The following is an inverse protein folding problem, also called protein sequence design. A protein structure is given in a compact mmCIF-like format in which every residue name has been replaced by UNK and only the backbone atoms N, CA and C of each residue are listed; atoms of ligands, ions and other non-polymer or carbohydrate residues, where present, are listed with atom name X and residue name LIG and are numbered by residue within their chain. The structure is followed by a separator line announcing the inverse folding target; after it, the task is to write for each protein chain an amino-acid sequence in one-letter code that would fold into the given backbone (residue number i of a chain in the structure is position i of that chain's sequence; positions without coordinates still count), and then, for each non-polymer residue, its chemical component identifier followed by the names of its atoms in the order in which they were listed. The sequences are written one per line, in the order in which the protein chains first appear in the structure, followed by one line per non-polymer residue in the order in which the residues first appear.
data_IF_377248753829
#
_entry.id   IF_377248753829
#
_cell.length_a   1.000
_cell.length_b   1.000
_cell.length_c   1.000
_cell.angle_alpha   90.00
_cell.angle_beta   90.00
_cell.angle_gamma   90.00
#
_symmetry.space_group_name_H-M   'P 1'
#
loop_
_entity.id
_entity.type
_entity.pdbx_description
1 polymer ?
#
# COMPACT_ATOMS: atom_id res chain seq x y z
N UNK A 1 -8.15 18.61 -21.57
CA UNK A 1 -6.93 18.42 -20.82
C UNK A 1 -5.97 19.69 -20.73
N UNK A 2 -6.49 20.03 -19.11
CA UNK A 2 -5.58 20.67 -18.88
C UNK A 2 -3.91 20.49 -18.28
N UNK A 3 -3.11 21.15 -19.20
CA UNK A 3 -1.48 20.60 -18.59
C UNK A 3 -1.15 21.20 -17.36
N UNK A 4 -0.88 20.27 -16.48
CA UNK A 4 -0.17 20.69 -15.34
C UNK A 4 1.28 21.55 -15.45
N UNK A 5 1.32 23.07 -15.10
CA UNK A 5 2.67 23.20 -14.88
C UNK A 5 3.40 22.19 -13.97
N UNK A 6 5.32 22.32 -13.98
CA UNK A 6 5.75 21.18 -13.70
C UNK A 6 5.97 21.32 -12.14
N UNK A 7 5.43 22.48 -11.69
CA UNK A 7 5.76 22.91 -10.42
C UNK A 7 4.45 22.43 -9.64
N UNK A 8 3.39 22.15 -10.28
CA UNK A 8 1.98 21.45 -9.79
C UNK A 8 2.59 20.12 -9.61
N UNK A 9 2.75 19.65 -10.53
CA UNK A 9 2.85 18.32 -10.60
C UNK A 9 3.85 17.57 -9.44
N UNK A 10 5.29 19.15 -8.99
CA UNK A 10 6.23 18.24 -7.95
C UNK A 10 5.60 18.96 -6.62
N UNK A 11 4.47 19.60 -6.22
CA UNK A 11 3.26 19.48 -5.61
C UNK A 11 2.26 18.86 -5.04
N UNK A 12 2.21 18.25 -6.20
CA UNK A 12 1.46 17.01 -6.22
C UNK A 12 2.01 15.44 -5.25
N UNK A 13 3.10 15.45 -6.17
CA UNK A 13 3.72 14.42 -5.50
C UNK A 13 4.35 14.68 -4.45
N UNK A 14 5.05 15.63 -3.70
CA UNK A 14 5.22 15.98 -2.47
C UNK A 14 4.32 15.51 -1.69
N UNK A 15 3.28 15.76 -1.58
CA UNK A 15 2.23 15.25 -0.92
C UNK A 15 1.86 14.60 -1.24
N UNK A 16 1.66 13.31 -2.36
CA UNK A 16 1.17 12.17 -2.17
C UNK A 16 2.42 11.21 -0.98
N UNK A 17 3.79 11.31 -1.76
CA UNK A 17 4.75 10.88 -0.55
C UNK A 17 4.46 11.60 0.92
N UNK A 18 4.12 12.54 1.04
CA UNK A 18 4.07 12.70 2.67
C UNK A 18 2.63 11.63 3.39
N UNK A 19 1.77 11.88 2.40
CA UNK A 19 0.34 11.05 2.60
C UNK A 19 0.96 9.45 2.89
N UNK A 20 1.30 8.49 1.85
CA UNK A 20 1.59 7.41 1.76
C UNK A 20 3.09 7.36 3.32
N UNK A 21 4.01 7.88 3.41
CA UNK A 21 4.93 7.85 4.07
C UNK A 21 4.37 8.01 6.05
N UNK A 22 3.47 9.46 6.22
CA UNK A 22 2.66 9.25 7.31
C UNK A 22 1.37 8.20 7.55
N UNK A 23 0.96 7.50 6.58
CA UNK A 23 0.49 6.29 6.70
C UNK A 23 1.49 5.28 7.39
N UNK A 24 2.32 5.12 6.55
CA UNK A 24 3.21 4.13 6.69
C UNK A 24 4.35 4.09 8.29
N UNK A 25 3.96 5.62 9.04
CA UNK A 25 4.71 5.67 10.14
C UNK A 25 3.81 5.03 11.39
N UNK A 26 2.82 5.17 10.82
CA UNK A 26 1.82 4.40 11.99
C UNK A 26 1.08 3.38 11.67
N UNK A 27 1.90 2.26 10.90
CA UNK A 27 1.04 1.05 10.89
C UNK A 27 1.09 0.37 11.89
N UNK A 28 -0.07 -0.60 11.77
CA UNK A 28 -0.29 -1.22 12.92
C UNK A 28 -0.19 -2.83 12.39
N UNK A 29 0.59 -3.50 13.52
CA UNK A 29 1.06 -4.97 13.51
C UNK A 29 -0.62 -5.39 14.49
N UNK A 30 -1.35 -5.61 13.88
CA UNK A 30 -2.60 -6.67 14.51
C UNK A 30 -2.17 -8.04 15.08
N UNK A 31 -1.64 -7.97 16.00
CA UNK A 31 -1.19 -9.66 16.46
C UNK A 31 -2.68 -10.29 16.79
N UNK A 32 -3.31 -11.50 16.07
CA UNK A 32 -3.72 -12.68 16.05
C UNK A 32 -4.00 -12.79 17.97
N UNK A 33 -4.95 -12.37 18.43
CA UNK A 33 -5.74 -12.81 19.57
C UNK A 33 -5.91 -14.11 19.17
N UNK A 34 -5.32 -15.58 19.15
CA UNK A 34 -6.43 -16.48 18.87
C UNK A 34 -6.97 -16.81 20.30
N UNK A 35 -8.31 -16.34 20.18
CA UNK A 35 -9.33 -16.66 20.96
C UNK A 35 -9.79 -17.67 21.49
N UNK A 36 -8.82 -18.15 22.75
CA UNK A 36 -8.87 -19.36 22.71
C UNK A 36 -10.67 -20.07 22.68
N UNK A 37 -10.58 -21.04 22.03
CA UNK A 37 -11.73 -21.82 22.25
C UNK A 37 -12.58 -21.36 20.69
N UNK A 38 -12.98 -20.98 19.59
CA UNK A 38 -13.88 -21.32 18.59
C UNK A 38 -12.82 -20.88 17.03
N UNK A 39 -12.01 -22.14 16.97
CA UNK A 39 -11.03 -22.56 15.41
C UNK A 39 -12.74 -22.05 14.21
N UNK A 40 -12.71 -21.01 13.98
CA UNK A 40 -13.01 -20.95 12.24
C UNK A 40 -11.84 -20.74 11.76
N UNK A 41 -11.43 -21.25 11.22
CA UNK A 41 -9.83 -21.18 10.68
C UNK A 41 -9.50 -20.44 9.55
N UNK A 42 -10.32 -19.44 9.66
CA UNK A 42 -9.68 -18.03 9.17
C UNK A 42 -8.88 -17.38 9.63
N UNK A 43 -7.41 -17.00 8.99
CA UNK A 43 -6.25 -16.82 10.09
C UNK A 43 -6.52 -14.82 8.93
N UNK A 44 -6.85 -13.85 9.98
CA UNK A 44 -6.72 -12.61 9.79
C UNK A 44 -5.43 -11.93 9.19
N UNK A 45 -5.57 -11.43 7.72
CA UNK A 45 -4.34 -10.83 7.52
C UNK A 45 -4.06 -9.67 8.13
N UNK A 46 -2.84 -9.81 8.59
CA UNK A 46 -2.41 -8.93 9.42
C UNK A 46 -0.88 -8.11 9.07
N UNK A 47 -0.79 -6.56 9.22
CA UNK A 47 0.96 -6.58 8.67
C UNK A 47 0.68 -5.30 7.56
N UNK A 48 1.67 -6.28 6.77
CA UNK A 48 2.18 -5.03 5.40
C UNK A 48 2.19 -6.34 4.60
N UNK A 49 1.53 -6.05 3.23
CA UNK A 49 1.31 -6.65 2.08
C UNK A 49 1.61 -6.07 0.95
N UNK A 50 2.75 -6.07 0.48
CA UNK A 50 3.39 -5.34 -1.01
C UNK A 50 3.22 -6.53 -2.36
N UNK A 51 2.41 -5.72 -3.14
CA UNK A 51 2.42 -7.00 -4.53
C UNK A 51 3.06 -6.13 -6.00
N UNK A 52 3.66 -7.06 -6.34
CA UNK A 52 3.56 -6.49 -8.18
C UNK A 52 3.32 -6.97 -9.36
N UNK A 53 2.24 -5.83 -10.02
CA UNK A 53 1.57 -6.14 -11.23
C UNK A 53 1.83 -5.59 -12.21
N UNK A 54 1.46 -5.80 -13.62
CA UNK A 54 1.45 -5.48 -14.78
C UNK A 54 0.40 -4.47 -14.62
N UNK A 55 1.19 -3.16 -14.86
CA UNK A 55 0.85 -1.51 -14.63
C UNK A 55 0.55 -0.75 -16.49
N UNK A 56 0.61 0.52 -16.72
CA UNK A 56 0.72 1.37 -17.68
C UNK A 56 1.85 0.10 -18.59
N UNK A 57 1.04 0.39 -20.41
CA UNK A 57 2.09 0.19 -21.07
C UNK A 57 3.56 1.96 -20.91
N UNK A 58 4.10 1.45 -21.05
CA UNK A 58 5.44 2.10 -21.41
C UNK A 58 5.84 2.84 -22.41
N UNK A 59 5.35 4.50 -23.21
CA UNK A 59 5.57 5.09 -24.23
C UNK A 59 6.71 4.96 -25.20
N UNK A 60 7.38 4.56 -23.89
CA UNK A 60 9.10 4.74 -24.93
C UNK A 60 9.88 3.32 -25.11
N UNK A 61 9.21 2.11 -24.48
CA UNK A 61 9.47 0.91 -24.81
C UNK A 61 8.44 -0.21 -25.58
N UNK A 62 6.77 0.14 -25.35
CA UNK A 62 6.17 0.02 -25.27
C UNK A 62 6.15 -1.95 -24.69
N UNK A 63 6.63 -2.21 -23.63
CA UNK A 63 6.83 -2.71 -22.20
C UNK A 63 5.54 -2.63 -21.36
N UNK A 64 5.07 -3.32 -20.71
CA UNK A 64 4.22 -3.32 -19.46
C UNK A 64 5.42 -2.73 -18.54
N UNK A 65 4.89 -1.48 -17.74
CA UNK A 65 5.49 -1.37 -16.73
C UNK A 65 4.74 -2.09 -15.35
N UNK A 66 5.45 -2.74 -14.39
CA UNK A 66 5.70 -3.34 -13.14
C UNK A 66 5.16 -2.07 -12.18
N UNK A 67 3.89 -2.34 -11.47
CA UNK A 67 3.63 -1.25 -10.65
C UNK A 67 3.41 -2.12 -9.51
N UNK A 68 3.61 -1.55 -7.96
CA UNK A 68 3.32 -1.76 -6.50
C UNK A 68 1.80 -1.57 -6.34
N UNK A 69 0.93 -2.74 -5.41
CA UNK A 69 -0.40 -2.46 -4.64
C UNK A 69 0.28 -2.33 -3.25
N UNK A 70 -0.14 -1.87 -2.12
CA UNK A 70 0.53 -2.00 -0.89
C UNK A 70 -0.52 -1.96 -0.02
N UNK A 71 -0.76 -2.46 0.67
CA UNK A 71 -2.02 -3.14 1.50
C UNK A 71 -1.45 -3.06 3.35
N UNK A 72 -1.92 -2.36 4.01
CA UNK A 72 -2.09 -2.42 5.79
C UNK A 72 -2.63 -2.06 6.30
N UNK A 73 -2.95 -1.84 7.86
CA UNK A 73 -3.60 -1.38 9.05
C UNK A 73 -2.67 -0.13 9.21
N UNK A 74 -3.55 0.97 9.37
CA UNK A 74 -2.70 2.12 10.07
C UNK A 74 -3.62 2.64 11.13
N UNK A 75 -2.75 3.63 12.39
CA UNK A 75 -3.23 4.13 13.31
C UNK A 75 -3.59 5.52 12.97
N UNK A 76 -2.91 5.88 11.56
CA UNK A 76 -3.23 7.30 11.07
C UNK A 76 -4.81 7.65 11.13
N UNK A 77 -4.53 9.30 11.54
CA UNK A 77 -5.70 9.38 11.26
C UNK A 77 -6.38 9.39 9.88
N UNK A 78 -7.38 8.87 9.53
CA UNK A 78 -8.28 8.73 8.47
C UNK A 78 -8.10 10.25 7.65
N UNK A 79 -7.80 10.40 6.29
CA UNK A 79 -8.70 11.65 5.79
C UNK A 79 -9.45 11.81 4.90
N UNK A 80 -10.72 11.09 4.54
CA UNK A 80 -11.59 10.49 4.06
C UNK A 80 -13.21 10.35 5.33
N UNK A 81 -13.01 9.94 6.97
CA UNK A 81 -13.84 9.47 7.63
C UNK A 81 -14.48 10.79 7.55
N UNK A 82 -16.08 10.59 7.11
CA UNK A 82 -17.15 12.02 7.64
C UNK A 82 -16.98 12.83 9.00
N UNK A 83 -16.45 13.84 9.22
CA UNK A 83 -16.53 14.56 10.36
C UNK A 83 -17.71 14.47 10.89
N UNK A 84 -19.22 14.00 10.38
CA UNK A 84 -20.30 13.55 11.15
C UNK A 84 -20.41 12.42 11.63
N UNK A 85 -19.62 11.47 12.18
CA UNK A 85 -19.75 10.61 12.85
C UNK A 85 -18.67 10.49 14.26
N UNK A 86 -19.33 10.70 15.38
CA UNK A 86 -18.96 10.91 16.69
C UNK A 86 -17.30 10.57 16.89
N UNK A 87 -17.09 9.29 16.37
CA UNK A 87 -15.67 8.84 16.23
C UNK A 87 -14.70 8.48 15.18
N UNK A 88 -13.37 8.93 15.13
CA UNK A 88 -12.87 8.25 14.21
C UNK A 88 -12.08 6.81 14.58
N UNK A 89 -12.22 5.99 13.69
CA UNK A 89 -11.49 4.62 13.97
C UNK A 89 -10.12 4.49 14.39
N UNK A 90 -9.90 4.26 15.70
CA UNK A 90 -8.13 4.65 16.26
C UNK A 90 -7.66 3.34 14.99
N UNK A 91 -7.72 2.52 14.05
CA UNK A 91 -6.98 1.86 13.34
C UNK A 91 -7.97 1.53 11.70
N UNK A 92 -7.72 1.48 11.06
CA UNK A 92 -8.11 1.13 10.30
C UNK A 92 -7.25 0.44 8.71
N UNK A 93 -7.89 0.16 7.69
CA UNK A 93 -6.99 -0.57 6.71
C UNK A 93 -7.28 0.47 5.67
N UNK A 94 -5.99 0.57 5.24
CA UNK A 94 -5.56 1.26 3.81
C UNK A 94 -4.32 0.39 2.93
N UNK A 95 -5.16 0.80 1.57
CA UNK A 95 -4.54 0.87 0.85
C UNK A 95 -3.80 1.81 -0.34
N UNK A 96 -3.16 1.17 -1.40
CA UNK A 96 -2.42 2.23 -2.43
C UNK A 96 -2.19 1.29 -3.54
N UNK A 97 -3.13 1.37 -4.71
CA UNK A 97 -2.79 0.69 -5.99
C UNK A 97 -2.75 1.86 -6.88
N UNK A 98 -2.20 1.32 -8.21
CA UNK A 98 -2.59 1.74 -9.94
C UNK A 98 -4.00 0.95 -10.09
N UNK A 99 -5.04 1.23 -10.69
CA UNK A 99 -5.93 1.22 -10.97
C UNK A 99 -6.25 1.96 -12.87
N UNK A 100 -6.72 1.34 -13.50
CA UNK A 100 -7.17 1.71 -14.89
C UNK A 100 -8.91 2.19 -14.72
N UNK A 101 -8.49 3.21 -15.63
CA UNK A 101 -9.71 3.69 -15.42
C UNK A 101 -10.58 3.19 -16.47
N UNK A 102 -12.02 2.59 -16.38
CA UNK A 102 -12.14 1.65 -18.01
C UNK A 102 -13.17 2.79 -18.44
N UNK A 103 -12.89 3.57 -18.33
CA UNK A 103 -14.17 4.83 -19.37
C UNK A 103 -12.79 5.51 -19.71
N UNK A 104 -11.82 6.39 -19.57
CA UNK A 104 -10.87 7.13 -20.09
C UNK A 104 -9.77 6.37 -20.11
N UNK A 105 -9.71 5.18 -20.13
CA UNK A 105 -8.47 4.53 -20.48
C UNK A 105 -6.85 4.52 -19.86
N UNK A 106 -7.00 5.88 -19.03
CA UNK A 106 -5.88 6.40 -18.03
C UNK A 106 -5.93 5.37 -16.81
N UNK A 107 -4.51 5.46 -16.33
CA UNK A 107 -3.56 4.88 -15.05
C UNK A 107 -3.93 5.98 -13.61
N UNK A 108 -4.90 5.37 -12.65
CA UNK A 108 -4.74 6.61 -11.74
C UNK A 108 -4.12 5.67 -10.49
N UNK A 109 -3.67 6.72 -9.78
CA UNK A 109 -3.06 6.32 -8.36
C UNK A 109 -4.51 6.21 -7.38
N UNK A 110 -4.59 5.22 -6.40
CA UNK A 110 -6.03 5.03 -6.16
C UNK A 110 -5.61 5.03 -4.61
N UNK A 111 -6.08 5.48 -3.34
CA UNK A 111 -5.85 5.10 -2.33
C UNK A 111 -7.21 4.76 -1.50
N UNK A 112 -7.55 3.69 -0.70
CA UNK A 112 -9.12 3.11 -0.41
C UNK A 112 -8.26 2.75 0.93
N UNK A 113 -9.71 3.17 2.10
CA UNK A 113 -10.09 3.26 3.01
C UNK A 113 -11.06 2.08 4.11
N UNK A 114 -10.89 0.96 4.64
CA UNK A 114 -11.42 0.30 5.32
C UNK A 114 -11.90 0.87 6.60
N UNK A 115 -12.98 0.97 7.45
CA UNK A 115 -13.36 1.31 8.98
C UNK A 115 -13.70 0.07 9.34
N UNK A 116 -13.85 -1.09 8.57
CA UNK A 116 -13.78 -2.14 9.07
C UNK A 116 -12.81 -3.88 8.80
N UNK A 117 -12.18 -3.96 9.94
CA UNK A 117 -11.21 -4.52 9.99
C UNK A 117 -11.77 -5.89 10.11
N UNK A 118 -11.62 -6.44 8.38
CA UNK A 118 -12.03 -8.00 8.59
C UNK A 118 -11.07 -8.55 8.52
N UNK A 119 -10.82 -9.98 7.36
CA UNK A 119 -10.22 -11.04 6.97
C UNK A 119 -9.09 -10.59 5.72
N UNK A 120 -9.95 -9.56 4.69
CA UNK A 120 -9.22 -9.58 3.60
C UNK A 120 -8.75 -7.82 3.32
N UNK A 121 -7.04 -7.73 3.45
CA UNK A 121 -6.82 -6.22 3.19
C UNK A 121 -6.79 -5.78 2.42
N UNK A 122 -7.34 -6.91 1.00
CA UNK A 122 -7.27 -6.57 -0.48
C UNK A 122 -8.73 -5.85 -0.58
N UNK A 123 -9.63 -5.96 0.15
CA UNK A 123 -11.26 -5.92 -0.31
C UNK A 123 -11.79 -4.66 0.42
N UNK A 124 -12.66 -4.52 0.90
CA UNK A 124 -14.10 -3.48 0.91
C UNK A 124 -13.58 -1.80 1.12
N UNK A 125 -14.36 -1.41 1.98
CA UNK A 125 -14.16 -0.18 1.99
C UNK A 125 -14.35 0.68 0.95
N UNK A 126 -13.35 1.95 0.77
CA UNK A 126 -13.97 3.10 -0.39
C UNK A 126 -13.10 3.70 -0.50
N UNK A 127 -12.71 3.51 -2.09
CA UNK A 127 -11.56 4.30 -2.76
C UNK A 127 -11.79 5.64 -3.24
N UNK A 128 -10.64 6.29 -3.50
CA UNK A 128 -10.29 7.51 -3.64
C UNK A 128 -9.33 7.97 -4.31
N UNK A 129 -9.71 7.85 -5.83
CA UNK A 129 -8.76 9.13 -6.82
C UNK A 129 -7.53 9.99 -6.27
N UNK A 130 -6.34 9.51 -6.14
CA UNK A 130 -5.26 10.17 -5.66
C UNK A 130 -4.85 11.53 -6.53
N UNK A 131 -4.66 10.51 -7.79
CA UNK A 131 -3.66 11.82 -8.69
C UNK A 131 -4.03 10.22 -10.50
N UNK A 132 -4.38 10.81 -11.46
CA UNK A 132 -4.18 10.75 -12.62
C UNK A 132 -2.99 11.43 -13.87
N UNK A 133 -2.27 11.78 -12.92
CA UNK A 133 -1.19 12.05 -13.96
C UNK A 133 0.29 11.10 -13.23
N UNK A 134 -0.16 10.27 -11.73
CA UNK A 134 0.80 9.64 -11.49
C UNK A 134 0.98 8.22 -12.57
N UNK A 135 2.01 8.09 -12.96
CA UNK A 135 2.47 6.80 -14.12
C UNK A 135 2.53 5.77 -13.42
N UNK A 136 3.94 5.68 -12.29
CA UNK A 136 3.84 4.82 -11.74
C UNK A 136 4.02 4.85 -10.36
N UNK A 137 3.74 3.68 -9.56
CA UNK A 137 3.94 3.45 -8.34
C UNK A 137 4.77 2.62 -8.00
N UNK A 138 5.76 2.20 -7.46
CA UNK A 138 6.76 0.86 -7.04
C UNK A 138 7.64 1.26 -5.56
N UNK A 139 7.47 -0.08 -5.24
CA UNK A 139 7.86 0.05 -3.84
C UNK A 139 9.03 -1.01 -3.79
N UNK A 140 10.02 -0.82 -3.75
CA UNK A 140 11.25 -2.07 -2.88
C UNK A 140 11.06 -2.44 -2.22
N UNK A 141 11.57 -3.28 -0.99
CA UNK A 141 11.48 -3.44 0.21
C UNK A 141 13.07 -4.32 0.13
N UNK A 142 13.97 -3.62 1.41
CA UNK A 142 14.84 -4.09 1.82
C UNK A 142 14.35 -5.64 2.83
N UNK A 143 15.09 -6.94 1.91
CA UNK A 143 14.65 -8.33 2.48
C UNK A 143 15.60 -8.58 3.68
N UNK A 144 17.25 -8.41 2.69
CA UNK A 144 18.03 -8.43 3.97
C UNK A 144 19.23 -7.71 3.52
N UNK A 145 20.52 -7.46 4.78
CA UNK A 145 21.56 -6.98 4.80
C UNK A 145 22.58 -8.28 5.56
N UNK A 146 23.36 -8.74 4.45
CA UNK A 146 24.05 -9.53 5.00
C UNK A 146 25.78 -9.15 4.75
N UNK A 147 25.82 -9.02 6.06
CA UNK A 147 27.41 -8.23 6.20
C UNK A 147 28.90 -9.46 5.58
N UNK A 148 29.57 -9.10 4.30
CA UNK A 148 30.49 -9.37 3.80
C UNK A 148 31.70 -9.73 5.11
N UNK A 149 32.66 -10.65 4.92
CA UNK A 149 33.64 -10.88 5.49
C UNK A 149 35.07 -10.33 5.25
N UNK A 150 34.71 -9.30 3.94
CA UNK A 150 35.64 -8.05 3.73
C UNK A 150 35.53 -7.02 3.87
N UNK A 151 34.43 -6.99 4.96
CA UNK A 151 33.67 -4.97 5.16
C UNK A 151 32.56 -4.40 4.43
N UNK A 152 32.29 -5.38 3.65
CA UNK A 152 30.86 -5.13 2.49
C UNK A 152 29.71 -5.40 3.07
N UNK A 153 28.79 -4.60 2.64
CA UNK A 153 27.29 -5.52 2.80
C UNK A 153 26.36 -5.62 1.42
N UNK A 154 25.80 -6.94 1.33
CA UNK A 154 25.42 -7.17 0.40
C UNK A 154 23.75 -6.92 0.39
N UNK A 155 22.65 -6.03 0.09
CA UNK A 155 21.27 -5.72 0.28
C UNK A 155 20.55 -6.83 -0.48
N UNK A 156 19.73 -7.41 -0.26
CA UNK A 156 18.58 -8.25 -0.94
C UNK A 156 17.46 -7.36 -1.17
N UNK A 157 16.84 -6.95 -2.47
CA UNK A 157 15.67 -5.91 -2.62
C UNK A 157 14.79 -6.91 -2.93
N UNK A 158 13.23 -7.04 -2.79
CA UNK A 158 11.98 -7.68 -2.95
C UNK A 158 11.51 -6.77 -3.44
N UNK A 159 10.20 -7.22 -4.21
CA UNK A 159 9.22 -6.17 -4.99
C UNK A 159 7.34 -6.59 -4.47
N UNK A 160 7.91 -7.87 -3.93
CA UNK A 160 6.92 -8.37 -2.87
C UNK A 160 7.31 -8.86 -1.50
N UNK A 161 6.16 -8.79 -0.83
CA UNK A 161 6.28 -9.16 0.61
C UNK A 161 4.52 -9.44 1.12
N UNK A 162 4.49 -10.28 1.90
CA UNK A 162 3.65 -10.74 2.76
C UNK A 162 4.28 -11.31 4.16
N UNK A 163 4.00 -9.89 5.42
CA UNK A 163 4.18 -10.02 6.70
C UNK A 163 3.30 -11.45 7.40
N UNK A 164 2.75 -11.92 6.65
CA UNK A 164 2.37 -13.15 7.41
C UNK A 164 2.78 -14.67 6.85
N UNK A 165 3.07 -14.33 5.82
CA UNK A 165 3.59 -15.70 4.95
C UNK A 165 5.30 -15.73 5.70
N UNK A 166 5.85 -14.30 6.17
CA UNK A 166 7.06 -14.22 6.85
C UNK A 166 7.05 -15.15 8.37
N UNK A 167 6.41 -14.37 9.11
CA UNK A 167 6.22 -14.86 10.55
C UNK A 167 5.83 -16.51 10.90
N UNK A 168 5.69 -17.11 9.86
CA UNK A 168 5.51 -18.59 9.27
C UNK A 168 7.09 -19.35 9.69
N UNK A 169 8.25 -19.04 8.64
CA UNK A 169 9.04 -19.60 8.99
C UNK A 169 10.51 -19.45 9.76
N UNK A 170 9.61 -19.04 10.88
CA UNK A 170 10.18 -18.72 12.51
C UNK A 170 9.52 -19.47 13.96
N UNK A 171 9.74 -20.97 13.63
CA UNK A 171 9.79 -21.08 14.97
C UNK A 171 10.57 -22.86 14.54
#
# INVERSE_FOLDING_TARGET
LQVKSTLEIRQELRLLMKMVLDDLQNVQYLKHFAESGRSTGQQRESGIIVESKLGPENPETGGLEEVSSLYFHTAAKSRFYPEEKEQDPEQHEVSYTMQENLDTKTWELVRREDFYLDNNLREGGKSYVLSETVTKFELLLLESETRLAGGGSQEEWTREWDSDEENCIGT
#
